data_IF_350423845743
#
_entry.id   IF_350423845743
#
_cell.length_a   1.000
_cell.length_b   1.000
_cell.length_c   1.000
_cell.angle_alpha   90.00
_cell.angle_beta   90.00
_cell.angle_gamma   90.00
#
_symmetry.space_group_name_H-M   'P 1'
#
loop_
_entity.id
_entity.type
_entity.pdbx_description
1 polymer ?
#
# COMPACT_ATOMS: atom_id res chain seq x y z
N UNK A 1 67.70 -24.01 15.07
CA UNK A 1 66.43 -23.42 14.16
C UNK A 1 66.45 -21.80 15.01
N UNK A 2 66.75 -21.39 14.24
CA UNK A 2 66.74 -19.68 15.09
C UNK A 2 65.45 -19.36 14.28
N UNK A 3 65.03 -19.09 16.00
CA UNK A 3 63.24 -18.31 15.61
C UNK A 3 63.53 -16.69 16.14
N UNK A 4 63.89 -16.33 15.17
CA UNK A 4 64.01 -14.42 15.73
C UNK A 4 62.84 -14.29 15.06
N UNK A 5 61.80 -13.14 15.93
CA UNK A 5 61.23 -12.73 14.97
C UNK A 5 61.60 -11.49 14.02
N UNK A 6 60.59 -11.45 13.16
CA UNK A 6 60.98 -10.06 12.11
C UNK A 6 60.53 -8.96 12.60
N UNK A 7 61.91 -8.26 12.57
CA UNK A 7 61.79 -6.91 12.95
C UNK A 7 61.15 -6.04 11.67
N UNK A 8 60.82 -4.74 12.23
CA UNK A 8 59.81 -4.19 11.37
C UNK A 8 59.94 -4.07 10.11
N UNK A 9 61.58 -3.71 9.38
CA UNK A 9 61.14 -4.16 7.64
C UNK A 9 60.96 -4.61 7.30
N UNK A 10 60.85 -6.02 8.12
CA UNK A 10 60.33 -7.30 7.58
C UNK A 10 58.76 -7.64 7.30
N UNK A 11 57.85 -6.93 8.75
CA UNK A 11 56.58 -6.57 8.63
C UNK A 11 56.21 -5.51 8.00
N UNK A 12 56.85 -4.82 6.82
CA UNK A 12 56.65 -3.73 6.35
C UNK A 12 57.25 -4.37 4.95
N UNK A 13 57.94 -5.15 4.61
CA UNK A 13 58.05 -5.72 3.25
C UNK A 13 56.85 -6.97 3.24
N UNK A 14 56.37 -7.69 4.06
CA UNK A 14 55.16 -8.74 4.22
C UNK A 14 53.69 -7.38 3.84
N UNK A 15 53.36 -6.77 4.77
CA UNK A 15 52.67 -6.01 4.17
C UNK A 15 52.57 -5.45 2.87
N UNK A 16 53.83 -5.18 2.12
CA UNK A 16 53.79 -4.33 0.83
C UNK A 16 53.72 -5.71 0.03
N UNK A 17 54.29 -6.96 0.06
CA UNK A 17 53.64 -7.85 -0.52
C UNK A 17 51.80 -8.69 -0.67
N UNK A 18 51.97 -8.21 0.71
CA UNK A 18 50.35 -8.86 0.99
C UNK A 18 49.41 -7.60 -0.10
N UNK A 19 49.79 -6.64 0.03
CA UNK A 19 49.09 -5.40 -0.61
C UNK A 19 49.57 -5.46 -2.24
N UNK A 20 50.35 -6.02 -3.11
CA UNK A 20 50.69 -6.29 -4.04
C UNK A 20 49.50 -7.80 -4.39
N UNK A 21 49.87 -8.65 -3.38
CA UNK A 21 49.25 -9.96 -3.98
C UNK A 21 47.68 -9.92 -4.08
N UNK A 22 47.03 -9.05 -2.99
CA UNK A 22 45.30 -8.28 -3.13
C UNK A 22 45.08 -7.99 -4.31
N UNK A 23 46.09 -6.78 -4.82
CA UNK A 23 46.42 -5.84 -6.17
C UNK A 23 45.18 -6.77 -7.10
N UNK A 24 46.80 -7.30 -7.95
CA UNK A 24 47.07 -8.52 -8.25
C UNK A 24 45.31 -9.20 -8.69
N UNK A 25 45.18 -9.71 -7.41
CA UNK A 25 43.84 -10.73 -7.20
C UNK A 25 42.62 -10.43 -7.54
N UNK A 26 42.83 -8.22 -7.33
CA UNK A 26 41.70 -7.67 -8.04
C UNK A 26 41.69 -7.53 -9.79
N UNK A 27 43.06 -7.52 -10.09
CA UNK A 27 43.04 -7.42 -11.71
C UNK A 27 42.76 -8.46 -11.99
N UNK A 28 43.19 -9.58 -12.12
CA UNK A 28 42.79 -11.16 -12.56
C UNK A 28 41.24 -11.18 -12.51
N UNK A 29 40.54 -10.54 -11.57
CA UNK A 29 38.48 -10.07 -11.73
C UNK A 29 38.06 -9.89 -12.71
N UNK A 30 39.14 -8.56 -13.19
CA UNK A 30 38.35 -8.41 -14.21
C UNK A 30 38.33 -9.00 -15.39
N UNK A 31 37.46 -9.50 -15.40
CA UNK A 31 36.82 -10.69 -16.96
C UNK A 31 37.42 -9.78 -18.26
N UNK A 32 38.13 -10.34 -18.65
CA UNK A 32 38.52 -10.03 -20.45
C UNK A 32 37.29 -10.02 -21.18
N UNK A 33 37.66 -8.77 -22.06
CA UNK A 33 35.93 -8.42 -22.45
C UNK A 33 35.96 -9.93 -24.04
N UNK A 34 34.95 -10.42 -23.79
CA UNK A 34 34.38 -11.41 -24.93
C UNK A 34 34.31 -10.32 -25.89
N UNK A 35 34.34 -10.53 -26.96
CA UNK A 35 34.21 -9.71 -28.09
C UNK A 35 33.46 -10.68 -28.70
N UNK A 36 31.82 -10.23 -29.09
CA UNK A 36 31.19 -10.79 -30.30
C UNK A 36 29.86 -9.36 -29.69
N UNK A 37 29.42 -8.73 -30.83
CA UNK A 37 29.80 -8.16 -31.86
C UNK A 37 28.44 -7.61 -32.41
N UNK A 38 28.89 -6.46 -32.87
CA UNK A 38 27.73 -4.85 -32.86
C UNK A 38 26.22 -5.14 -32.85
N UNK A 39 25.36 -4.55 -32.27
CA UNK A 39 25.46 -2.38 -32.30
C UNK A 39 25.54 -1.77 -31.26
N UNK A 40 26.32 -0.73 -31.29
CA UNK A 40 25.79 0.56 -31.04
C UNK A 40 24.13 0.96 -30.85
N UNK A 41 23.51 1.25 -29.78
CA UNK A 41 23.91 2.59 -29.27
C UNK A 41 22.77 2.98 -29.49
N UNK A 42 22.16 4.45 -28.79
CA UNK A 42 20.92 5.66 -29.07
C UNK A 42 19.92 5.68 -28.15
N UNK A 43 20.25 5.78 -26.69
CA UNK A 43 19.54 6.86 -26.42
C UNK A 43 18.08 7.63 -27.16
N UNK A 44 17.03 7.80 -25.82
CA UNK A 44 15.86 9.01 -26.23
C UNK A 44 15.47 8.81 -27.22
N UNK A 45 13.57 9.58 -26.94
CA UNK A 45 12.50 8.91 -27.57
C UNK A 45 11.56 9.35 -26.89
N UNK A 46 10.68 10.49 -26.71
CA UNK A 46 9.42 10.94 -25.99
C UNK A 46 8.82 10.61 -27.73
N UNK A 47 7.59 9.86 -28.61
CA UNK A 47 7.06 10.21 -29.10
C UNK A 47 5.86 9.79 -28.95
N UNK A 48 5.09 10.62 -28.84
CA UNK A 48 3.37 10.37 -28.94
C UNK A 48 2.87 9.70 -30.37
N UNK A 49 2.00 8.95 -29.89
CA UNK A 49 0.95 8.47 -30.57
C UNK A 49 -0.18 8.90 -30.47
N UNK A 50 -0.17 9.81 -31.35
CA UNK A 50 -1.75 10.39 -31.80
C UNK A 50 -1.67 9.76 -32.94
N UNK A 51 -2.93 9.24 -33.23
CA UNK A 51 -3.56 9.37 -34.28
C UNK A 51 -3.93 7.58 -35.12
N UNK A 52 -5.29 7.26 -34.72
CA UNK A 52 -6.04 7.34 -35.97
C UNK A 52 -7.25 6.23 -35.55
N UNK A 53 -8.60 6.68 -35.45
CA UNK A 53 -10.27 6.18 -35.88
C UNK A 53 -10.62 6.27 -34.55
N UNK A 54 -12.09 6.71 -34.68
CA UNK A 54 -13.04 6.74 -35.79
C UNK A 54 -14.07 8.06 -35.41
N UNK A 55 -14.23 8.52 -36.65
CA UNK A 55 -15.58 9.03 -37.31
C UNK A 55 -16.77 9.59 -36.23
N UNK A 56 -17.40 10.91 -36.98
CA UNK A 56 -18.75 11.00 -36.54
C UNK A 56 -19.57 10.96 -35.33
N UNK A 57 -20.08 12.12 -34.73
CA UNK A 57 -21.26 12.41 -34.12
C UNK A 57 -21.98 13.53 -34.20
N UNK A 58 -22.58 13.92 -34.82
CA UNK A 58 -23.20 15.32 -34.75
C UNK A 58 -24.14 15.61 -33.36
N UNK A 59 -23.75 16.42 -32.34
CA UNK A 59 -24.98 17.01 -31.40
C UNK A 59 -25.67 18.00 -32.19
N UNK A 60 -26.92 17.45 -32.93
CA UNK A 60 -27.64 18.78 -32.56
C UNK A 60 -28.54 19.33 -31.77
N UNK A 61 -27.70 20.36 -30.80
CA UNK A 61 -28.71 21.03 -30.19
C UNK A 61 -29.98 21.56 -30.71
N UNK A 62 -31.02 21.18 -30.39
CA UNK A 62 -32.61 21.22 -30.77
C UNK A 62 -32.54 22.55 -29.90
N UNK A 63 -32.92 23.79 -31.05
CA UNK A 63 -33.67 24.94 -30.47
C UNK A 63 -35.42 24.33 -30.22
N UNK A 64 -35.98 24.38 -28.68
CA UNK A 64 -37.22 24.19 -28.50
C UNK A 64 -37.41 25.85 -28.16
N UNK A 65 -37.96 26.66 -28.78
CA UNK A 65 -38.85 27.77 -28.96
C UNK A 65 -40.50 27.75 -27.83
N UNK A 66 -40.27 27.85 -26.23
CA UNK A 66 -41.42 27.99 -25.54
C UNK A 66 -41.94 29.66 -25.78
N UNK A 67 -42.71 29.85 -26.33
CA UNK A 67 -43.49 31.32 -25.86
C UNK A 67 -44.47 31.13 -25.04
N UNK A 68 -44.36 31.58 -23.52
CA UNK A 68 -45.11 31.49 -22.71
C UNK A 68 -45.14 33.22 -22.41
N UNK A 69 -46.20 33.86 -22.72
CA UNK A 69 -46.44 35.26 -23.12
C UNK A 69 -46.64 35.06 -20.95
N UNK A 70 -45.62 36.38 -20.80
CA UNK A 70 -46.06 36.64 -19.39
C UNK A 70 -47.02 37.92 -19.12
N UNK A 71 -48.18 37.32 -19.07
CA UNK A 71 -49.21 38.65 -18.54
C UNK A 71 -49.32 39.53 -17.64
N UNK A 72 -48.81 41.14 -17.90
CA UNK A 72 -48.80 41.51 -16.58
C UNK A 72 -49.98 42.28 -15.66
N UNK A 73 -49.86 42.95 -14.22
CA UNK A 73 -50.77 42.49 -13.81
C UNK A 73 -51.96 43.83 -13.66
N UNK A 74 -53.32 43.20 -12.92
CA UNK A 74 -54.47 44.20 -13.20
C UNK A 74 -55.25 43.76 -12.10
N UNK A 75 -56.17 44.99 -11.52
CA UNK A 75 -55.60 45.25 -9.92
C UNK A 75 -56.53 44.87 -8.99
N UNK A 76 -56.54 45.84 -7.76
CA UNK A 76 -56.81 45.61 -6.35
C UNK A 76 -58.18 46.16 -6.27
N UNK A 77 -58.52 45.18 -5.54
CA UNK A 77 -59.76 45.65 -4.09
C UNK A 77 -59.29 46.02 -2.95
N UNK A 78 -59.93 47.14 -2.44
CA UNK A 78 -59.16 47.68 -0.93
C UNK A 78 -59.82 47.07 0.60
N UNK A 79 -58.89 47.25 1.39
CA UNK A 79 -58.51 46.91 2.34
C UNK A 79 -59.52 46.03 3.59
N UNK A 80 -59.49 44.77 3.63
CA UNK A 80 -60.69 44.32 4.92
C UNK A 80 -59.20 44.14 6.18
N UNK A 81 -59.73 44.69 7.50
CA UNK A 81 -58.96 44.98 8.42
C UNK A 81 -57.77 43.54 9.00
N UNK A 82 -57.14 44.12 9.88
CA UNK A 82 -55.86 43.08 10.30
C UNK A 82 -56.71 41.89 10.87
N UNK A 83 -56.89 40.85 10.29
CA UNK A 83 -56.51 39.54 10.89
C UNK A 83 -55.20 39.01 11.74
N UNK A 84 -55.71 38.39 12.70
CA UNK A 84 -54.72 38.03 13.63
C UNK A 84 -53.63 37.23 13.21
N UNK A 85 -52.45 37.62 13.59
CA UNK A 85 -51.50 36.27 12.55
C UNK A 85 -51.57 34.43 13.23
N UNK A 86 -52.47 33.86 12.71
CA UNK A 86 -52.46 32.17 12.80
C UNK A 86 -50.75 31.89 12.61
N UNK A 87 -50.27 31.51 13.87
CA UNK A 87 -49.29 31.00 13.37
C UNK A 87 -49.51 29.06 12.64
N UNK A 88 -48.44 29.77 11.41
CA UNK A 88 -48.05 27.96 10.53
C UNK A 88 -48.06 26.89 11.49
N UNK A 89 -49.29 25.80 11.30
CA UNK A 89 -49.44 24.52 11.60
C UNK A 89 -47.78 23.95 11.34
N UNK A 90 -47.40 23.57 12.21
CA UNK A 90 -45.88 22.81 12.61
C UNK A 90 -45.98 21.43 11.28
N UNK A 91 -45.34 21.52 10.52
CA UNK A 91 -44.47 20.43 9.73
C UNK A 91 -44.44 19.20 10.19
N UNK A 92 -44.76 17.99 10.14
CA UNK A 92 -44.41 16.69 10.99
C UNK A 92 -43.11 16.44 10.93
N UNK A 93 -42.86 16.70 11.99
CA UNK A 93 -41.39 16.52 12.71
C UNK A 93 -41.11 14.87 11.94
N UNK A 94 -40.20 14.81 10.87
CA UNK A 94 -39.73 13.50 10.08
C UNK A 94 -38.82 12.91 11.28
N UNK A 95 -39.49 12.01 12.38
CA UNK A 95 -38.17 10.97 13.01
C UNK A 95 -36.97 10.56 12.25
N UNK A 96 -36.15 11.35 12.36
CA UNK A 96 -34.81 10.53 12.03
C UNK A 96 -34.21 9.01 12.73
N UNK A 97 -35.06 8.00 12.86
CA UNK A 97 -34.14 6.99 13.53
C UNK A 97 -33.10 7.44 13.90
N UNK A 98 -33.03 7.18 15.21
CA UNK A 98 -31.43 7.31 16.26
C UNK A 98 -30.47 6.26 15.40
N UNK A 99 -29.28 6.35 14.37
CA UNK A 99 -28.72 5.56 14.16
C UNK A 99 -28.48 4.51 15.61
N UNK A 100 -28.86 3.63 15.06
CA UNK A 100 -28.42 2.13 16.32
C UNK A 100 -26.91 1.90 16.53
N UNK A 101 -26.69 2.32 17.44
CA UNK A 101 -24.99 1.69 17.79
C UNK A 101 -24.80 0.68 17.27
N UNK A 102 -23.93 0.22 16.11
CA UNK A 102 -23.55 -0.84 15.62
C UNK A 102 -22.59 -1.05 16.18
N UNK A 103 -22.50 -2.69 16.73
CA UNK A 103 -21.98 -3.25 18.24
C UNK A 103 -20.66 -3.21 17.58
N UNK A 104 -19.85 -2.44 18.21
CA UNK A 104 -18.24 -1.97 18.36
C UNK A 104 -18.01 -3.24 18.97
N UNK A 105 -17.47 -4.42 18.23
CA UNK A 105 -16.88 -5.46 18.64
C UNK A 105 -15.44 -5.31 19.56
N UNK A 106 -15.74 -5.00 20.48
CA UNK A 106 -14.29 -4.44 21.27
C UNK A 106 -13.55 -5.48 21.26
N UNK A 107 -12.47 -5.37 20.33
CA UNK A 107 -11.00 -5.82 19.99
C UNK A 107 -10.74 -6.16 21.32
N UNK A 108 -9.66 -6.87 21.82
CA UNK A 108 -9.26 -7.45 23.18
C UNK A 108 -7.80 -6.49 22.58
N UNK A 109 -7.30 -6.46 24.44
CA UNK A 109 -6.36 -5.76 24.53
C UNK A 109 -4.97 -6.05 24.01
N UNK A 110 -4.44 -5.39 23.21
CA UNK A 110 -3.29 -5.60 23.02
C UNK A 110 -2.36 -6.64 23.50
N UNK A 111 -2.16 -7.96 22.62
CA UNK A 111 -0.74 -8.30 23.11
C UNK A 111 0.15 -8.90 22.29
N UNK A 112 1.35 -8.91 22.33
CA UNK A 112 2.59 -9.08 21.38
C UNK A 112 2.73 -10.35 21.00
N UNK A 113 2.57 -11.63 21.46
CA UNK A 113 2.30 -13.06 20.91
C UNK A 113 0.85 -13.07 20.32
N UNK A 114 -0.01 -12.20 20.05
CA UNK A 114 -1.45 -12.60 19.20
C UNK A 114 -1.55 -11.71 18.66
N UNK A 115 -1.60 -11.75 17.16
CA UNK A 115 -1.55 -10.96 15.95
C UNK A 115 -2.82 -10.64 16.00
N UNK A 116 -3.86 -11.25 16.27
CA UNK A 116 -5.62 -11.12 16.11
C UNK A 116 -5.69 -9.81 16.95
N UNK A 117 -4.71 -9.72 17.99
CA UNK A 117 -5.14 -8.30 18.85
C UNK A 117 -4.62 -7.14 18.03
N UNK A 118 -3.69 -7.33 17.15
CA UNK A 118 -2.83 -6.36 16.40
C UNK A 118 -3.56 -5.48 15.62
N UNK A 119 -3.44 -3.81 15.53
CA UNK A 119 -4.21 -3.37 14.66
C UNK A 119 -3.44 -2.35 13.51
N UNK A 120 -3.94 -2.46 12.43
CA UNK A 120 -3.93 -1.60 11.25
C UNK A 120 -3.88 -0.46 11.08
N UNK A 121 -3.15 -0.01 10.95
CA UNK A 121 -3.19 2.18 11.17
C UNK A 121 -2.45 2.27 9.63
N UNK A 122 -2.78 3.65 9.07
CA UNK A 122 -1.91 3.62 7.99
C UNK A 122 -0.56 4.37 7.96
N UNK A 123 -0.26 4.26 9.64
CA UNK A 123 1.61 4.42 10.09
C UNK A 123 2.21 3.18 10.80
N UNK A 124 1.15 2.56 11.21
CA UNK A 124 1.35 1.04 12.12
C UNK A 124 1.18 -0.35 11.78
N UNK A 125 1.47 -1.26 11.96
CA UNK A 125 0.83 -2.54 11.81
C UNK A 125 1.24 -3.83 13.29
N UNK A 126 0.39 -3.38 14.20
CA UNK A 126 0.54 -4.35 15.28
C UNK A 126 1.85 -3.24 16.28
N UNK A 127 3.09 -3.96 16.52
CA UNK A 127 4.26 -3.31 16.84
C UNK A 127 4.86 -2.71 15.85
N UNK A 128 4.84 -3.15 14.79
CA UNK A 128 5.82 -2.56 13.71
C UNK A 128 4.95 -1.10 13.65
N UNK A 129 6.21 0.19 13.34
CA UNK A 129 6.22 1.15 13.00
C UNK A 129 6.62 1.35 11.47
N UNK A 130 5.56 2.27 10.86
CA UNK A 130 6.34 2.69 9.47
C UNK A 130 7.61 3.97 9.76
N UNK A 131 8.65 3.67 8.71
CA UNK A 131 9.68 4.43 9.35
C UNK A 131 10.51 4.37 10.43
N UNK A 132 10.10 3.33 11.12
CA UNK A 132 11.24 2.45 12.55
C UNK A 132 12.12 1.95 11.52
N UNK A 133 13.04 1.90 12.67
CA UNK A 133 14.12 0.57 12.48
C UNK A 133 14.29 -0.56 11.92
N UNK A 134 14.15 -0.65 10.91
CA UNK A 134 13.84 -2.23 9.77
C UNK A 134 14.35 -3.66 11.05
N UNK A 135 15.42 -3.47 11.56
CA UNK A 135 15.92 -4.62 12.05
C UNK A 135 15.66 -4.58 13.74
N UNK A 136 15.22 -3.52 14.79
CA UNK A 136 14.45 -3.53 15.66
C UNK A 136 12.73 -3.35 15.38
N UNK A 137 12.42 -3.34 14.43
CA UNK A 137 10.14 -3.63 14.26
C UNK A 137 10.55 -5.10 13.66
N UNK A 138 11.46 -5.95 13.09
CA UNK A 138 11.82 -7.02 12.44
C UNK A 138 11.71 -8.46 13.97
N UNK A 139 12.98 -7.33 15.27
CA UNK A 139 12.87 -8.24 16.28
C UNK A 139 12.13 -8.25 17.14
N UNK A 140 10.46 -7.46 17.33
CA UNK A 140 9.18 -7.50 17.95
C UNK A 140 8.33 -8.61 16.92
N UNK A 141 8.44 -9.02 15.83
CA UNK A 141 7.85 -10.15 15.20
C UNK A 141 8.40 -11.10 15.57
N UNK A 142 9.65 -11.47 16.24
CA UNK A 142 10.10 -12.49 17.06
C UNK A 142 9.16 -13.32 17.51
N UNK A 143 8.48 -12.56 18.53
CA UNK A 143 7.82 -12.69 19.63
C UNK A 143 6.42 -13.94 19.22
N UNK A 144 5.71 -13.56 18.01
CA UNK A 144 4.64 -13.81 17.41
C UNK A 144 4.98 -14.54 16.23
N UNK A 145 6.17 -14.24 15.28
CA UNK A 145 6.41 -15.03 14.62
C UNK A 145 7.56 -15.54 13.93
N UNK A 146 7.77 -16.61 13.29
CA UNK A 146 8.63 -16.72 12.49
C UNK A 146 9.52 -16.44 11.48
N UNK A 147 10.59 -15.80 11.09
CA UNK A 147 11.15 -15.25 9.94
C UNK A 147 11.93 -16.23 9.16
N UNK A 148 10.65 -15.93 7.66
CA UNK A 148 11.39 -16.99 6.80
C UNK A 148 12.74 -16.48 6.11
N UNK A 149 13.26 -17.53 5.88
CA UNK A 149 14.89 -17.07 4.83
C UNK A 149 14.09 -16.84 3.87
N UNK A 150 14.32 -16.10 2.78
CA UNK A 150 14.35 -16.04 1.68
C UNK A 150 14.27 -17.29 0.45
N UNK A 151 13.90 -18.41 0.14
CA UNK A 151 13.69 -19.09 -0.69
C UNK A 151 14.65 -19.41 -1.94
N UNK A 152 15.41 -20.12 -1.75
CA UNK A 152 15.82 -20.33 -3.23
C UNK A 152 15.33 -20.38 -4.50
N UNK A 153 15.35 -19.96 -5.46
CA UNK A 153 14.28 -19.81 -6.67
C UNK A 153 12.78 -19.13 -6.41
N UNK A 154 12.38 -18.90 -5.21
CA UNK A 154 11.24 -18.45 -4.50
C UNK A 154 11.10 -17.00 -4.71
N UNK A 155 9.84 -16.17 -5.07
CA UNK A 155 9.90 -14.42 -4.97
C UNK A 155 9.93 -14.17 -3.32
N UNK A 156 10.00 -14.81 -2.06
CA UNK A 156 10.07 -14.56 -0.95
C UNK A 156 10.97 -13.17 -0.90
N UNK A 157 10.93 -12.26 -0.28
CA UNK A 157 11.87 -11.33 -0.48
C UNK A 157 12.36 -11.53 1.48
N UNK A 158 13.58 -10.79 1.90
CA UNK A 158 13.63 -10.49 2.83
C UNK A 158 12.68 -10.14 3.91
N UNK A 159 12.64 -10.33 5.23
CA UNK A 159 11.85 -9.53 5.82
C UNK A 159 10.54 -10.10 5.70
N UNK A 160 10.32 -11.60 5.73
CA UNK A 160 9.11 -12.29 5.74
C UNK A 160 8.74 -12.94 6.69
N UNK A 161 7.31 -12.90 7.40
CA UNK A 161 7.35 -13.54 8.86
C UNK A 161 5.56 -14.21 8.92
N UNK A 162 6.34 -15.38 9.28
CA UNK A 162 4.91 -16.53 9.41
C UNK A 162 4.73 -17.36 10.36
N UNK A 163 3.34 -17.43 10.72
CA UNK A 163 2.85 -18.64 11.71
C UNK A 163 1.70 -19.14 11.39
N UNK A 164 1.84 -20.33 11.25
CA UNK A 164 0.72 -21.78 11.04
C UNK A 164 -0.47 -20.71 11.20
N UNK A 165 -1.72 -20.90 10.23
CA UNK A 165 -2.36 -20.76 10.43
C UNK A 165 -3.23 -19.16 10.96
N UNK A 166 -1.94 -18.24 10.65
CA UNK A 166 -1.82 -16.68 10.67
C UNK A 166 -1.71 -16.01 9.28
N UNK A 167 -2.23 -15.16 8.94
CA UNK A 167 -1.39 -14.24 8.10
C UNK A 167 -0.02 -13.97 7.71
N UNK A 168 0.81 -13.89 7.03
CA UNK A 168 2.17 -13.48 6.74
C UNK A 168 1.97 -12.29 6.89
N UNK A 169 3.50 -11.43 7.54
CA UNK A 169 3.82 -10.87 7.32
C UNK A 169 4.84 -10.41 6.64
N UNK A 170 5.18 -8.96 5.50
CA UNK A 170 6.38 -8.81 4.74
C UNK A 170 6.83 -7.14 5.29
N UNK A 171 8.02 -7.11 5.89
CA UNK A 171 8.76 -6.16 5.98
C UNK A 171 9.14 -5.49 4.36
N UNK A 172 9.02 -4.21 3.70
CA UNK A 172 9.29 -3.75 3.25
C UNK A 172 10.40 -2.72 3.55
N UNK A 173 12.15 -2.11 2.95
CA UNK A 173 12.36 -1.41 3.86
C UNK A 173 12.93 -0.64 2.10
N UNK A 174 13.19 0.77 2.80
CA UNK A 174 14.23 1.63 2.35
C UNK A 174 15.54 1.96 2.81
N UNK A 175 16.04 2.41 1.93
CA UNK A 175 17.90 2.16 2.34
C UNK A 175 18.04 3.84 2.46
N UNK A 176 18.33 4.68 3.55
CA UNK A 176 19.28 5.90 3.49
C UNK A 176 20.28 6.34 3.79
N UNK A 177 21.44 6.87 3.25
CA UNK A 177 22.86 7.22 3.75
C UNK A 177 22.74 8.08 5.07
N UNK A 178 22.92 7.67 6.30
CA UNK A 178 23.15 8.24 7.68
C UNK A 178 24.59 8.57 7.60
N UNK A 179 25.08 10.28 7.90
CA UNK A 179 26.43 10.00 8.55
C UNK A 179 27.26 8.60 7.74
N UNK A 180 27.07 8.69 6.52
CA UNK A 180 28.12 7.61 6.05
C UNK A 180 27.77 6.09 6.39
N UNK A 181 26.97 5.87 6.92
CA UNK A 181 26.48 4.55 7.13
C UNK A 181 24.43 4.37 6.49
N UNK A 182 24.71 3.45 5.76
CA UNK A 182 23.44 2.65 5.19
C UNK A 182 22.32 1.99 6.39
N UNK A 183 21.08 3.18 6.59
CA UNK A 183 20.51 2.52 7.59
C UNK A 183 18.83 2.28 6.51
N UNK A 184 18.54 1.11 6.88
CA UNK A 184 17.19 0.63 6.62
C UNK A 184 16.29 0.88 7.40
N UNK A 185 15.41 2.02 7.01
CA UNK A 185 13.59 2.01 7.52
C UNK A 185 12.59 1.12 7.21
N UNK A 186 11.80 0.98 8.01
CA UNK A 186 10.69 0.02 7.29
C UNK A 186 9.75 1.41 6.30
N UNK A 187 9.46 0.82 4.86
CA UNK A 187 9.29 1.76 4.03
C UNK A 187 7.42 1.08 3.89
N UNK A 188 7.27 0.10 4.24
CA UNK A 188 5.63 -0.72 4.19
C UNK A 188 5.13 -1.96 4.95
N UNK A 189 4.18 -2.56 5.00
CA UNK A 189 4.08 -3.60 5.45
C UNK A 189 3.11 -4.16 4.89
N UNK A 190 3.11 -5.55 4.38
CA UNK A 190 2.66 -6.28 3.19
C UNK A 190 1.62 -7.48 4.18
N UNK A 191 0.20 -7.79 4.56
CA UNK A 191 -0.23 -8.82 4.89
C UNK A 191 -1.11 -9.40 4.24
N UNK A 192 -0.30 -10.75 4.15
CA UNK A 192 -0.99 -11.74 3.10
C UNK A 192 -1.95 -12.60 3.29
N UNK A 193 -2.34 -13.82 2.65
CA UNK A 193 -2.94 -15.00 3.55
C UNK A 193 -1.45 -15.77 3.37
N UNK A 194 -1.34 -16.82 4.23
CA UNK A 194 0.05 -18.07 4.23
C UNK A 194 0.27 -18.24 2.99
N UNK A 195 -0.40 -19.25 2.44
CA UNK A 195 -0.56 -19.97 1.06
C UNK A 195 -0.41 -18.75 -0.16
N UNK A 196 -0.30 -17.43 0.06
CA UNK A 196 -0.47 -16.38 -0.99
C UNK A 196 -1.68 -16.97 -1.60
N UNK A 197 -3.11 -17.84 -1.05
CA UNK A 197 -4.08 -17.73 -2.17
C UNK A 197 -5.34 -16.72 -1.83
N UNK A 198 -6.37 -17.22 -1.95
CA UNK A 198 -7.54 -16.28 -1.77
C UNK A 198 -8.41 -16.68 -0.53
N UNK A 199 -8.67 -16.31 0.51
CA UNK A 199 -9.07 -16.92 1.77
C UNK A 199 -10.66 -16.53 1.86
N UNK A 200 -11.87 -17.19 1.53
CA UNK A 200 -13.20 -16.80 1.80
C UNK A 200 -13.44 -16.44 3.17
N UNK A 201 -12.59 -16.60 3.99
CA UNK A 201 -12.91 -15.71 5.55
C UNK A 201 -12.02 -15.13 6.31
N UNK A 202 -12.38 -14.48 7.52
CA UNK A 202 -11.51 -13.35 8.20
C UNK A 202 -10.07 -14.59 8.43
N UNK A 203 -9.06 -14.65 7.72
CA UNK A 203 -7.29 -15.35 8.23
C UNK A 203 -6.91 -14.37 9.95
N UNK A 204 -6.56 -15.82 10.67
CA UNK A 204 -6.60 -14.91 12.29
C UNK A 204 -4.95 -13.32 11.78
N UNK A 205 -5.45 -12.69 12.21
CA UNK A 205 -4.36 -11.85 12.14
C UNK A 205 -4.36 -10.13 12.36
N UNK A 206 -3.59 -9.56 12.04
CA UNK A 206 -4.15 -7.87 12.50
C UNK A 206 -4.84 -7.47 11.32
N UNK A 207 -5.64 -6.58 12.24
CA UNK A 207 -7.29 -5.93 11.65
C UNK A 207 -7.51 -4.82 11.98
N UNK A 208 -8.05 -3.84 10.93
CA UNK A 208 -8.22 -2.64 11.07
C UNK A 208 -9.13 -2.47 12.14
N UNK A 209 -8.77 -1.25 12.74
CA UNK A 209 -10.15 -0.71 14.24
C UNK A 209 -11.23 -1.20 13.91
N UNK A 210 -11.86 -1.10 12.59
CA UNK A 210 -13.28 -1.52 11.89
C UNK A 210 -13.04 -3.22 11.91
N UNK A 211 -12.22 -4.32 11.82
CA UNK A 211 -12.52 -5.60 11.86
C UNK A 211 -11.76 -5.66 10.68
N UNK A 212 -11.70 -4.86 9.84
CA UNK A 212 -10.85 -5.41 8.32
C UNK A 212 -9.91 -6.06 8.48
N UNK A 213 -9.45 -7.36 7.87
CA UNK A 213 -8.25 -8.05 7.47
C UNK A 213 -8.07 -8.82 5.70
N UNK A 214 -7.37 -9.86 6.12
CA UNK A 214 -7.28 -10.55 4.62
C UNK A 214 -8.08 -11.99 4.95
N UNK A 215 -9.15 -11.96 4.06
CA UNK A 215 -10.15 -12.13 3.94
C UNK A 215 -11.67 -12.11 4.09
N UNK A 216 -11.72 -10.68 4.45
CA UNK A 216 -12.79 -9.53 4.57
C UNK A 216 -12.86 -9.67 2.81
N UNK A 217 -14.49 -9.45 2.85
CA UNK A 217 -15.07 -9.19 1.57
C UNK A 217 -14.88 -7.82 1.10
N UNK A 218 -14.76 -7.00 -0.40
CA UNK A 218 -14.41 -5.50 -0.84
C UNK A 218 -15.60 -4.98 -0.44
N UNK A 219 -16.63 -6.12 -0.13
CA UNK A 219 -18.37 -5.25 0.18
C UNK A 219 -17.85 -4.62 1.61
N UNK A 220 -17.54 -5.42 2.44
CA UNK A 220 -17.22 -4.90 3.98
C UNK A 220 -16.18 -3.90 3.88
N UNK A 221 -15.46 -3.86 3.10
CA UNK A 221 -14.06 -2.81 2.54
C UNK A 221 -15.06 -1.40 2.59
N UNK A 222 -15.72 -1.47 1.70
CA UNK A 222 -16.19 -0.01 0.89
C UNK A 222 -17.24 0.46 2.11
N UNK A 223 -18.23 -0.45 3.20
CA UNK A 223 -19.08 -0.42 3.39
C UNK A 223 -18.58 0.72 4.83
N UNK A 224 -16.94 0.28 5.22
CA UNK A 224 -16.25 0.96 6.13
C UNK A 224 -15.40 1.92 5.82
N UNK A 225 -15.21 2.40 4.63
CA UNK A 225 -14.22 3.08 3.84
C UNK A 225 -15.12 3.51 2.73
N UNK A 226 -15.79 4.77 2.72
CA UNK A 226 -16.68 5.57 1.93
C UNK A 226 -15.65 6.75 0.55
N UNK A 227 -14.67 6.88 0.96
CA UNK A 227 -13.67 7.15 0.04
C UNK A 227 -12.44 5.66 -0.10
N UNK A 228 -12.96 5.08 -0.30
CA UNK A 228 -12.31 3.86 -0.89
C UNK A 228 -12.42 4.37 -2.55
N UNK A 229 -11.24 4.36 -3.27
CA UNK A 229 -10.99 4.53 -4.87
C UNK A 229 -9.79 3.38 -5.15
N UNK A 230 -10.51 2.98 -6.50
CA UNK A 230 -9.91 1.94 -6.91
C UNK A 230 -9.06 2.46 -7.73
N UNK A 231 -7.83 1.64 -7.48
CA UNK A 231 -6.21 2.67 -7.83
C UNK A 231 -6.17 2.45 -9.89
N UNK A 232 -7.00 1.59 -10.34
CA UNK A 232 -7.23 1.14 -11.57
C UNK A 232 -8.83 1.10 -11.78
N UNK A 233 -9.62 2.17 -12.09
CA UNK A 233 -11.17 2.33 -12.23
C UNK A 233 -11.33 1.58 -13.46
N UNK A 234 -10.76 1.49 -14.40
CA UNK A 234 -11.10 0.01 -15.81
C UNK A 234 -11.11 -0.84 -15.66
N UNK A 235 -10.41 -1.68 -14.81
CA UNK A 235 -9.89 -2.43 -13.74
C UNK A 235 -11.07 -2.97 -12.29
N UNK A 236 -11.94 -3.80 -12.64
CA UNK A 236 -12.62 -4.45 -11.26
C UNK A 236 -12.07 -6.01 -11.21
N UNK A 237 -12.75 -6.56 -10.06
CA UNK A 237 -12.42 -7.88 -10.19
C UNK A 237 -11.35 -8.56 -9.67
N UNK A 238 -10.87 -9.56 -9.69
CA UNK A 238 -9.81 -10.51 -9.37
C UNK A 238 -8.70 -9.72 -10.04
N UNK A 239 -7.73 -9.51 -8.84
CA UNK A 239 -6.21 -8.57 -8.54
C UNK A 239 -6.92 -7.05 -8.35
N UNK A 240 -8.01 -6.67 -8.45
CA UNK A 240 -8.05 -5.06 -8.35
C UNK A 240 -7.78 -5.07 -6.60
N UNK A 241 -7.05 -3.49 -7.30
CA UNK A 241 -6.58 -2.77 -5.95
C UNK A 241 -7.61 -1.42 -5.67
N UNK A 242 -7.73 -1.86 -4.10
CA UNK A 242 -8.28 -0.38 -3.59
C UNK A 242 -7.81 0.33 -2.62
N UNK A 243 -7.58 1.72 -2.89
CA UNK A 243 -6.76 2.21 -1.90
C UNK A 243 -7.74 3.13 -1.18
N UNK A 244 -7.32 3.53 0.22
CA UNK A 244 -7.83 4.49 1.20
C UNK A 244 -6.87 4.85 1.65
N UNK A 245 -6.35 6.85 1.40
CA UNK A 245 -5.56 7.73 2.06
C UNK A 245 -5.90 8.02 3.28
N UNK A 246 -5.56 8.60 3.82
CA UNK A 246 -5.76 8.63 5.54
C UNK A 246 -4.52 9.94 5.76
N UNK A 247 -4.98 10.81 7.21
CA UNK A 247 -4.17 11.56 7.56
C UNK A 247 -2.74 10.56 8.14
N UNK A 248 -2.67 8.87 8.09
CA UNK A 248 -1.70 8.62 8.73
C UNK A 248 -1.07 7.68 7.98
N UNK A 249 -1.35 7.20 6.76
CA UNK A 249 -0.96 7.03 5.72
C UNK A 249 -1.70 6.06 4.86
N UNK A 250 -1.63 5.45 3.73
CA UNK A 250 -2.27 4.36 2.82
C UNK A 250 -1.98 3.21 3.11
N UNK A 251 -4.10 2.63 3.20
CA UNK A 251 -4.22 1.31 3.11
C UNK A 251 -4.76 1.01 1.60
N UNK A 252 -4.03 0.12 0.80
CA UNK A 252 -4.55 -0.26 -0.02
C UNK A 252 -4.83 -2.05 -0.06
N UNK A 253 -6.10 -1.98 -0.81
CA UNK A 253 -6.25 -3.64 -0.11
C UNK A 253 -6.31 -4.24 -1.94
N UNK A 254 -6.00 -5.29 -1.89
CA UNK A 254 -5.59 -5.97 -3.50
C UNK A 254 -6.72 -7.02 -3.07
N UNK A 255 -7.75 -7.35 -4.07
CA UNK A 255 -9.35 -8.31 -4.24
C UNK A 255 -8.32 -9.40 -5.04
N UNK A 256 -8.54 -10.86 -4.24
CA UNK A 256 -7.90 -12.13 -4.72
C UNK A 256 -8.50 -12.50 -6.06
N UNK A 257 -8.38 -13.86 -5.94
CA UNK A 257 -8.76 -14.43 -7.38
C UNK A 257 -10.07 -14.37 -7.62
N UNK A 258 -10.96 -15.05 -6.42
CA UNK A 258 -12.30 -14.82 -6.58
C UNK A 258 -13.24 -13.81 -6.89
N UNK A 259 -12.31 -12.41 -6.61
CA UNK A 259 -12.98 -11.13 -6.72
C UNK A 259 -13.64 -10.71 -6.09
N UNK A 260 -13.73 -10.83 -5.07
CA UNK A 260 -14.65 -10.62 -3.81
C UNK A 260 -13.71 -10.90 -2.69
N UNK A 261 -13.04 -11.41 -2.42
CA UNK A 261 -12.31 -11.36 -0.74
C UNK A 261 -11.18 -10.74 -0.85
N UNK A 262 -10.10 -9.74 0.05
CA UNK A 262 -9.27 -9.17 0.14
C UNK A 262 -8.26 -10.09 0.66
N UNK A 263 -6.99 -10.13 -0.43
CA UNK A 263 -6.25 -11.28 -0.31
C UNK A 263 -4.53 -10.85 0.17
N UNK A 264 -5.06 -9.72 0.17
CA UNK A 264 -3.70 -8.92 0.92
C UNK A 264 -3.76 -7.22 1.26
N UNK A 265 -2.98 -6.90 2.16
CA UNK A 265 -3.47 -5.64 2.62
C UNK A 265 -1.92 -5.12 2.59
N UNK A 266 -1.74 -3.68 1.91
CA UNK A 266 -0.55 -2.91 2.04
C UNK A 266 -0.29 -1.61 2.62
N UNK A 267 0.45 -1.53 3.47
CA UNK A 267 0.26 -0.08 4.73
C UNK A 267 1.30 0.48 4.20
N UNK A 268 1.64 1.52 3.32
CA UNK A 268 3.01 2.78 3.81
C UNK A 268 2.39 3.91 3.68
N UNK A 269 3.45 4.90 3.11
CA UNK A 269 3.43 6.43 3.44
C UNK A 269 3.31 6.29 1.59
N UNK A 270 3.91 5.59 1.00
CA UNK A 270 3.66 5.01 -0.58
C UNK A 270 2.50 4.60 -0.69
N UNK A 271 1.41 4.37 -1.83
CA UNK A 271 0.99 3.16 -2.51
C UNK A 271 1.64 2.09 -3.45
N UNK A 272 2.76 2.65 -3.64
CA UNK A 272 3.72 1.83 -4.65
C UNK A 272 4.20 1.32 -3.99
N UNK A 273 3.96 -0.23 -3.77
CA UNK A 273 4.70 -1.62 -3.34
C UNK A 273 5.71 -1.27 -3.88
N UNK A 274 6.91 -1.56 -3.50
CA UNK A 274 7.79 -1.98 -4.43
C UNK A 274 8.36 -3.15 -4.68
N UNK A 275 8.46 -3.37 -6.18
CA UNK A 275 8.09 -4.48 -6.87
C UNK A 275 8.99 -5.65 -6.50
N UNK A 276 9.18 -6.72 -5.83
CA UNK A 276 10.06 -7.75 -5.83
C UNK A 276 10.39 -7.96 -6.64
N UNK A 277 11.69 -8.02 -7.10
CA UNK A 277 12.96 -8.72 -8.29
C UNK A 277 13.16 -10.06 -8.09
N UNK A 278 12.25 -10.64 -8.71
CA UNK A 278 12.91 -12.45 -8.44
C UNK A 278 13.69 -12.47 -9.57
N UNK A 279 14.82 -12.88 -9.26
CA UNK A 279 16.26 -13.59 -10.05
C UNK A 279 15.60 -14.65 -11.00
N UNK A 280 15.78 -14.61 -12.61
CA UNK A 280 15.22 -15.70 -13.49
C UNK A 280 16.46 -16.57 -13.37
#
# INVERSE_FOLDING_TARGET
>A
MNTEPPTGDDLQRMLVSMKHTVLDRAEDRRTAPRRRGRRAGVAIGVIALLGLGATSGAVALGMIPQPFTASAPAPSPSPTGPAMPSTPAAAPVQEIPDPTPTPTGTKGAFALNDPSTWTISGSEVGPIAIGGAFEAEGDDLGVAYRSLPPGEGSCKVPGTWAREGYSTIELAWEETETSGALVRSVSGVLITAEDGGTPTSLVPGPTTAAGIGVGSTIGEVRAVYPTLVNSAPDFSGPGSMWDVTRADGVLRFQVGTDGEHVNAIWVSTDPNRPMAVCGA
#
